data_IF_174340593401
#
_entry.id   IF_174340593401
#
_cell.length_a   1.000
_cell.length_b   1.000
_cell.length_c   1.000
_cell.angle_alpha   90.00
_cell.angle_beta   90.00
_cell.angle_gamma   90.00
#
_symmetry.space_group_name_H-M   'P 1'
#
loop_
_entity.id
_entity.type
_entity.pdbx_description
1 polymer ?
#
# COMPACT_ATOMS: atom_id res chain seq x y z
N UNK A 1 -28.97 -26.02 -57.59
CA UNK A 1 -28.04 -24.82 -57.20
C UNK A 1 -29.46 -24.69 -55.60
N UNK A 2 -28.69 -25.55 -54.45
CA UNK A 2 -29.10 -25.30 -53.35
C UNK A 2 -28.35 -23.91 -52.69
N UNK A 3 -28.78 -22.82 -52.47
CA UNK A 3 -28.36 -22.03 -51.53
C UNK A 3 -28.22 -22.42 -50.20
N UNK A 4 -26.81 -22.60 -49.59
CA UNK A 4 -26.67 -23.00 -48.26
C UNK A 4 -26.86 -21.81 -47.64
N UNK A 5 -27.73 -20.58 -48.02
CA UNK A 5 -27.35 -19.53 -46.81
C UNK A 5 -28.03 -20.20 -45.49
N UNK A 6 -27.17 -20.34 -44.60
CA UNK A 6 -27.34 -20.58 -43.34
C UNK A 6 -26.97 -19.51 -42.64
N UNK A 7 -27.81 -18.77 -42.00
CA UNK A 7 -27.30 -18.28 -41.03
C UNK A 7 -26.59 -18.78 -39.97
N UNK A 8 -25.21 -18.59 -39.97
CA UNK A 8 -24.81 -19.35 -38.47
C UNK A 8 -24.17 -17.86 -37.67
N UNK A 9 -25.34 -17.22 -37.59
CA UNK A 9 -25.85 -16.05 -36.86
C UNK A 9 -25.79 -16.28 -35.50
N UNK A 10 -24.98 -15.47 -34.91
CA UNK A 10 -25.64 -14.21 -33.92
C UNK A 10 -25.74 -15.38 -33.02
N UNK A 11 -26.62 -16.45 -32.20
CA UNK A 11 -26.54 -16.79 -31.35
C UNK A 11 -24.96 -17.02 -30.59
N UNK A 12 -23.90 -17.22 -30.79
CA UNK A 12 -22.34 -17.66 -30.53
C UNK A 12 -21.68 -16.28 -29.70
N UNK A 13 -22.25 -15.53 -30.40
CA UNK A 13 -21.72 -13.97 -30.04
C UNK A 13 -22.64 -12.81 -29.06
N UNK A 14 -23.55 -13.83 -28.35
CA UNK A 14 -24.83 -13.26 -27.51
C UNK A 14 -25.32 -14.11 -26.14
N UNK A 15 -25.57 -13.49 -25.28
CA UNK A 15 -26.39 -14.30 -24.20
C UNK A 15 -27.47 -13.72 -23.71
N UNK A 16 -28.22 -14.37 -22.97
CA UNK A 16 -29.05 -14.19 -22.03
C UNK A 16 -29.26 -13.75 -20.82
N UNK A 17 -29.75 -12.81 -20.18
CA UNK A 17 -30.32 -13.03 -18.74
C UNK A 17 -30.72 -12.18 -17.90
N UNK A 18 -31.36 -12.85 -17.00
CA UNK A 18 -32.38 -11.48 -16.33
C UNK A 18 -31.49 -10.09 -16.03
N UNK A 19 -31.49 -9.28 -16.12
CA UNK A 19 -31.46 -7.71 -15.63
C UNK A 19 -31.26 -7.24 -13.88
N UNK A 20 -30.50 -7.49 -13.69
CA UNK A 20 -30.81 -6.51 -11.94
C UNK A 20 -30.56 -5.17 -12.24
N UNK A 21 -31.40 -4.46 -11.98
CA UNK A 21 -31.76 -2.83 -12.48
C UNK A 21 -31.67 -2.87 -13.89
N UNK A 22 -32.69 -1.68 -14.25
CA UNK A 22 -32.30 -1.26 -15.65
C UNK A 22 -31.11 -1.41 -16.68
N UNK A 23 -31.17 -2.00 -17.85
CA UNK A 23 -29.87 -1.48 -18.66
C UNK A 23 -29.86 -0.71 -19.40
N UNK A 24 -29.09 0.12 -19.31
CA UNK A 24 -29.54 1.11 -20.96
C UNK A 24 -28.72 0.90 -22.39
N UNK A 25 -29.20 1.66 -22.99
CA UNK A 25 -28.78 0.82 -24.65
C UNK A 25 -26.88 1.42 -24.41
N UNK A 26 -26.18 0.67 -25.59
CA UNK A 26 -25.21 0.90 -25.24
C UNK A 26 -24.01 0.17 -24.31
N UNK A 27 -24.57 0.39 -23.34
CA UNK A 27 -24.05 0.01 -21.61
C UNK A 27 -22.97 -1.58 -21.41
N UNK A 28 -22.01 -1.67 -20.91
CA UNK A 28 -21.32 -2.19 -20.65
C UNK A 28 -21.31 -2.57 -19.43
N UNK A 29 -21.74 -4.50 -19.45
CA UNK A 29 -22.31 -5.27 -18.42
C UNK A 29 -21.22 -6.51 -17.64
N UNK A 30 -21.87 -6.39 -16.02
CA UNK A 30 -21.37 -7.55 -15.92
C UNK A 30 -22.22 -8.85 -15.31
N UNK A 31 -21.58 -10.03 -15.18
CA UNK A 31 -22.45 -11.00 -14.65
C UNK A 31 -22.21 -10.91 -12.68
N UNK A 32 -23.45 -11.20 -12.11
CA UNK A 32 -23.71 -10.99 -10.95
C UNK A 32 -23.57 -12.50 -10.49
N UNK A 33 -23.10 -12.36 -8.72
CA UNK A 33 -22.85 -13.58 -8.23
C UNK A 33 -24.35 -14.70 -8.53
N UNK A 34 -25.47 -14.16 -8.36
CA UNK A 34 -26.57 -14.68 -8.82
C UNK A 34 -27.36 -15.27 -10.27
N UNK A 35 -26.40 -14.97 -11.19
CA UNK A 35 -26.21 -15.50 -12.76
C UNK A 35 -26.86 -14.18 -13.47
N UNK A 36 -27.49 -12.80 -12.95
CA UNK A 36 -28.08 -11.92 -13.44
C UNK A 36 -27.15 -11.17 -14.18
N UNK A 37 -27.23 -10.06 -14.81
CA UNK A 37 -26.93 -9.09 -15.09
C UNK A 37 -26.70 -7.55 -15.30
N UNK A 38 -26.25 -6.71 -14.87
CA UNK A 38 -26.02 -5.20 -14.19
C UNK A 38 -25.22 -4.60 -15.47
N UNK A 39 -25.89 -3.54 -15.52
CA UNK A 39 -24.34 -2.15 -16.16
C UNK A 39 -23.34 -1.90 -15.40
N UNK A 40 -22.23 -2.11 -15.95
CA UNK A 40 -20.40 -1.64 -14.90
C UNK A 40 -21.08 -0.52 -14.57
N UNK A 41 -21.22 -0.11 -12.81
CA UNK A 41 -21.24 0.97 -12.39
C UNK A 41 -19.95 1.36 -11.34
N UNK A 42 -19.74 2.80 -10.72
CA UNK A 42 -18.94 3.09 -10.00
C UNK A 42 -19.97 3.52 -8.96
N UNK A 43 -19.49 3.81 -7.66
CA UNK A 43 -20.19 4.18 -6.44
C UNK A 43 -18.83 5.04 -5.94
N UNK A 44 -19.11 6.62 -5.81
CA UNK A 44 -18.43 7.34 -5.36
C UNK A 44 -18.29 7.48 -3.82
N UNK A 45 -16.95 6.78 -2.85
CA UNK A 45 -16.68 6.71 -1.34
C UNK A 45 -16.47 7.90 -1.29
N UNK A 46 -17.14 8.74 -0.46
CA UNK A 46 -16.33 10.03 0.31
C UNK A 46 -15.65 10.05 1.28
N UNK A 47 -14.32 10.90 1.06
CA UNK A 47 -13.11 10.79 2.65
C UNK A 47 -13.71 11.28 3.80
N UNK A 48 -13.63 10.43 4.83
CA UNK A 48 -14.16 10.61 6.31
C UNK A 48 -12.94 10.54 6.89
N UNK A 49 -12.70 10.69 8.11
CA UNK A 49 -11.72 10.75 9.03
C UNK A 49 -12.56 10.01 10.78
N UNK A 50 -12.08 8.84 10.84
CA UNK A 50 -12.60 8.31 12.08
C UNK A 50 -12.25 8.90 13.23
N UNK A 51 -12.89 8.49 14.36
CA UNK A 51 -12.21 9.01 15.63
C UNK A 51 -11.35 8.59 16.35
N UNK A 52 -10.07 8.95 16.96
CA UNK A 52 -9.28 8.43 17.46
C UNK A 52 -9.51 7.22 18.68
N UNK A 53 -8.61 6.23 18.66
CA UNK A 53 -9.19 5.10 19.53
C UNK A 53 -8.08 4.74 20.04
N UNK A 54 -7.87 4.72 21.46
CA UNK A 54 -7.16 4.27 21.93
C UNK A 54 -6.74 2.39 22.11
N UNK A 55 -5.46 2.08 21.36
CA UNK A 55 -5.33 0.33 22.01
C UNK A 55 -4.84 0.29 22.98
N UNK A 56 -3.83 1.39 23.81
CA UNK A 56 -3.21 1.21 25.00
C UNK A 56 -3.70 2.25 26.07
N UNK A 57 -4.06 1.91 27.23
CA UNK A 57 -3.47 3.28 28.08
C UNK A 57 -2.28 3.23 28.31
N UNK A 58 -1.82 2.58 28.27
CA UNK A 58 -0.10 2.80 28.48
C UNK A 58 0.46 3.65 27.35
N UNK A 59 1.73 4.10 28.68
CA UNK A 59 2.38 4.98 27.52
C UNK A 59 3.26 4.15 27.01
N UNK A 60 3.69 4.77 25.24
CA UNK A 60 4.25 3.69 24.11
C UNK A 60 5.12 4.56 23.96
N UNK A 61 6.33 4.17 23.13
CA UNK A 61 7.25 4.33 21.94
C UNK A 61 7.29 3.46 21.12
N UNK A 62 8.02 4.26 19.78
CA UNK A 62 8.08 3.16 19.13
C UNK A 62 7.33 2.21 18.96
N UNK A 63 6.39 2.70 17.50
CA UNK A 63 5.38 1.12 16.93
C UNK A 63 5.72 1.23 15.19
N UNK A 64 5.32 -0.13 15.18
CA UNK A 64 4.96 -0.39 13.69
C UNK A 64 3.43 -1.12 13.34
N UNK A 65 3.10 -1.10 12.18
CA UNK A 65 1.81 -1.62 11.81
C UNK A 65 1.63 -2.32 10.97
N UNK A 66 1.15 -3.49 10.99
CA UNK A 66 0.66 -4.29 9.30
C UNK A 66 -0.45 -4.83 9.29
N UNK A 67 -0.70 -4.73 7.86
CA UNK A 67 -2.47 -5.21 7.84
C UNK A 67 -1.95 -6.86 7.22
N UNK A 68 -3.38 -7.35 7.89
CA UNK A 68 -3.87 -8.95 7.57
C UNK A 68 -4.20 -8.62 6.62
N UNK A 69 -4.02 -9.06 4.93
CA UNK A 69 -5.08 -8.82 3.69
C UNK A 69 -6.40 -10.34 4.12
N UNK A 70 -5.99 -11.50 4.80
CA UNK A 70 -6.78 -12.54 4.41
C UNK A 70 -7.77 -12.23 5.25
N UNK A 71 -7.50 -11.88 6.88
CA UNK A 71 -8.37 -11.76 8.23
C UNK A 71 -8.86 -10.29 8.05
N UNK A 72 -8.59 -9.37 7.00
CA UNK A 72 -9.35 -8.08 7.52
C UNK A 72 -8.51 -7.66 9.03
N UNK A 73 -7.16 -8.03 9.54
CA UNK A 73 -6.76 -7.50 10.60
C UNK A 73 -5.48 -6.88 10.59
N UNK A 74 -5.62 -6.20 11.43
CA UNK A 74 -4.20 -5.45 11.52
C UNK A 74 -3.16 -5.63 12.85
N UNK A 75 -1.97 -6.11 12.63
CA UNK A 75 -0.73 -6.11 13.75
C UNK A 75 -0.57 -4.65 14.40
N UNK A 76 -0.61 -4.15 15.58
CA UNK A 76 0.21 -2.95 15.77
C UNK A 76 1.58 -3.61 16.95
N UNK A 77 2.63 -3.82 16.69
CA UNK A 77 3.41 -3.88 17.61
C UNK A 77 4.34 -2.49 18.12
N UNK A 78 4.67 -2.60 19.62
CA UNK A 78 5.09 -1.18 20.02
C UNK A 78 5.63 -1.74 21.31
N UNK A 79 6.50 -0.37 21.82
CA UNK A 79 7.35 -0.53 23.08
C UNK A 79 5.62 -0.03 24.16
N UNK A 80 6.15 -1.19 24.94
CA UNK A 80 5.13 -0.71 26.09
C UNK A 80 6.25 -0.36 27.30
N UNK A 81 6.29 0.94 27.51
CA UNK A 81 6.93 1.83 28.34
C UNK A 81 6.23 1.52 29.99
N UNK A 82 4.82 1.47 30.13
CA UNK A 82 4.66 1.25 31.54
C UNK A 82 4.37 -0.49 31.55
N UNK A 83 4.82 -1.07 30.98
CA UNK A 83 5.04 -2.80 31.31
C UNK A 83 6.63 -2.59 31.22
N UNK A 84 7.65 -2.38 31.65
CA UNK A 84 9.37 -2.60 31.77
C UNK A 84 9.85 -2.06 30.13
N UNK A 85 9.21 -1.78 29.23
CA UNK A 85 9.47 -1.43 27.85
C UNK A 85 9.80 -3.01 27.23
N UNK A 86 8.79 -3.63 27.47
CA UNK A 86 8.58 -4.51 26.88
C UNK A 86 7.93 -4.60 25.34
N UNK A 87 8.01 -5.32 24.25
CA UNK A 87 8.06 -5.74 23.23
C UNK A 87 6.54 -6.37 23.50
N UNK A 88 5.57 -5.40 22.99
CA UNK A 88 4.14 -5.94 22.87
C UNK A 88 2.89 -5.75 21.20
N UNK A 89 2.52 -6.78 21.24
CA UNK A 89 1.68 -6.86 19.94
C UNK A 89 -0.09 -6.68 20.27
N UNK A 90 -0.80 -6.07 19.61
CA UNK A 90 -2.08 -6.43 19.66
C UNK A 90 -2.87 -6.24 18.59
N UNK A 91 -4.00 -6.66 18.52
CA UNK A 91 -4.70 -7.19 16.95
C UNK A 91 -6.03 -6.41 17.05
N UNK A 92 -5.86 -5.92 15.92
CA UNK A 92 -7.29 -4.42 15.84
C UNK A 92 -8.02 -5.00 14.90
N UNK A 93 -9.49 -5.22 14.96
CA UNK A 93 -10.55 -5.07 14.08
C UNK A 93 -11.35 -4.03 13.08
N UNK A 94 -10.95 -3.74 12.02
CA UNK A 94 -11.48 -2.97 11.31
C UNK A 94 -13.04 -2.76 10.70
N UNK A 95 -13.94 -1.91 11.49
CA UNK A 95 -15.32 -1.83 10.65
C UNK A 95 -15.85 -0.35 10.66
N UNK A 96 -15.65 -0.13 9.36
CA UNK A 96 -15.91 1.29 8.58
C UNK A 96 -15.12 1.98 8.92
N UNK A 97 -15.19 3.30 9.61
CA UNK A 97 -13.79 3.98 10.26
C UNK A 97 -13.26 4.01 11.70
N UNK A 98 -14.05 2.87 12.31
CA UNK A 98 -14.43 2.32 13.58
C UNK A 98 -12.94 1.05 13.51
N UNK A 99 -12.73 1.11 14.84
CA UNK A 99 -11.77 -0.15 15.18
C UNK A 99 -11.56 -0.69 16.61
N UNK A 100 -11.73 -1.73 16.62
CA UNK A 100 -11.62 -2.63 18.04
C UNK A 100 -11.16 -3.22 18.44
N UNK A 101 -10.36 -3.48 19.56
CA UNK A 101 -8.83 -4.37 19.91
C UNK A 101 -8.98 -5.63 20.91
N UNK A 102 -8.01 -6.82 20.46
CA UNK A 102 -7.96 -7.88 21.27
C UNK A 102 -7.68 -7.50 22.60
N UNK A 103 -6.98 -8.68 23.15
CA UNK A 103 -6.05 -8.23 24.12
C UNK A 103 -4.44 -8.12 23.33
N UNK A 104 -4.19 -7.43 24.34
CA UNK A 104 -2.16 -7.19 24.06
C UNK A 104 -1.41 -8.34 24.63
N UNK A 105 -0.63 -8.85 23.63
CA UNK A 105 0.35 -9.94 23.91
C UNK A 105 2.04 -9.59 23.98
N UNK A 106 2.66 -9.82 24.77
CA UNK A 106 4.29 -9.58 25.05
C UNK A 106 5.07 -10.64 24.21
N UNK A 107 5.81 -10.11 22.94
CA UNK A 107 6.34 -11.05 22.02
C UNK A 107 8.03 -10.67 22.87
N UNK A 108 8.49 -9.79 22.90
CA UNK A 108 9.54 -9.90 24.25
C UNK A 108 10.04 -9.29 25.62
N UNK A 109 10.29 -10.03 26.11
CA UNK A 109 10.16 -9.38 28.04
C UNK A 109 11.28 -9.35 28.38
N UNK A 110 12.19 -7.86 27.49
CA UNK A 110 13.40 -7.42 27.44
C UNK A 110 12.75 -5.77 27.06
N UNK A 111 14.01 -5.22 26.98
CA UNK A 111 13.54 -3.54 26.46
C UNK A 111 13.70 -3.83 24.97
N UNK A 112 12.56 -3.66 24.54
CA UNK A 112 12.66 -3.56 22.86
C UNK A 112 12.70 -2.08 22.65
N UNK A 113 13.63 -1.86 21.47
CA UNK A 113 13.67 -0.66 20.70
C UNK A 113 13.45 -0.96 19.26
N UNK A 114 12.23 0.40 18.08
CA UNK A 114 12.45 0.08 16.84
C UNK A 114 11.69 -1.42 16.49
N UNK A 115 10.79 -1.84 17.31
CA UNK A 115 9.37 -2.61 16.94
C UNK A 115 9.34 -1.95 15.32
N UNK A 116 9.20 -2.77 14.32
CA UNK A 116 8.34 -2.91 13.25
C UNK A 116 7.89 -4.19 12.71
N UNK A 117 7.04 -4.43 11.88
CA UNK A 117 6.51 -5.08 10.96
C UNK A 117 5.95 -5.18 9.52
N UNK A 118 6.30 -6.47 8.73
CA UNK A 118 5.43 -6.54 7.63
C UNK A 118 4.40 -8.14 7.75
N UNK A 119 3.69 -8.04 7.14
CA UNK A 119 2.80 -8.54 6.54
C UNK A 119 2.98 -9.72 5.19
N UNK A 120 2.81 -11.31 5.07
CA UNK A 120 3.21 -11.76 4.17
C UNK A 120 1.65 -12.57 3.69
N UNK A 121 1.39 -12.10 2.65
CA UNK A 121 -0.24 -12.99 2.01
C UNK A 121 0.47 -14.29 1.52
N UNK A 122 1.61 -14.51 1.32
CA UNK A 122 1.87 -16.38 0.80
C UNK A 122 2.00 -17.01 1.81
N UNK A 123 2.38 -16.62 3.43
CA UNK A 123 1.75 -17.71 4.18
C UNK A 123 1.16 -16.98 5.74
N UNK A 124 0.34 -15.88 5.51
CA UNK A 124 -0.38 -15.78 6.07
C UNK A 124 0.08 -15.15 7.59
N UNK A 125 1.08 -14.53 7.87
CA UNK A 125 2.09 -14.13 8.74
C UNK A 125 2.44 -13.31 8.62
N UNK A 126 2.68 -12.27 9.94
CA UNK A 126 3.62 -11.56 10.02
C UNK A 126 4.90 -11.45 10.41
N UNK A 127 5.84 -10.84 9.92
CA UNK A 127 7.15 -10.69 10.41
C UNK A 127 7.47 -8.96 11.10
N UNK A 128 7.49 -9.91 12.88
CA UNK A 128 8.09 -8.42 13.70
C UNK A 128 9.61 -8.87 13.54
N UNK A 129 10.02 -7.41 13.55
CA UNK A 129 11.71 -6.82 13.55
C UNK A 129 11.98 -6.00 14.79
N UNK A 130 12.99 -6.00 15.71
CA UNK A 130 13.17 -5.33 16.97
C UNK A 130 14.58 -5.49 17.47
N UNK A 131 14.90 -4.38 17.95
CA UNK A 131 16.52 -4.24 18.93
C UNK A 131 15.50 -5.10 20.42
N UNK A 132 16.47 -6.15 21.03
CA UNK A 132 16.36 -6.37 22.50
C UNK A 132 17.64 -5.57 22.87
N UNK A 133 17.31 -4.62 23.44
CA UNK A 133 18.54 -3.47 24.06
C UNK A 133 19.15 -4.24 25.20
N UNK A 134 18.52 -5.33 26.24
CA UNK A 134 19.12 -5.84 26.99
C UNK A 134 20.32 -7.00 26.93
N UNK A 135 19.59 -7.29 25.23
CA UNK A 135 21.12 -8.15 24.55
C UNK A 135 22.00 -7.70 23.53
N UNK A 136 22.06 -6.28 23.07
CA UNK A 136 22.30 -5.67 22.31
C UNK A 136 22.55 -6.28 20.62
N UNK A 137 21.29 -6.86 20.65
CA UNK A 137 21.19 -8.01 19.23
C UNK A 137 19.56 -7.30 18.71
N UNK A 138 19.46 -7.08 17.60
CA UNK A 138 18.35 -6.94 16.71
C UNK A 138 18.05 -8.75 16.45
N UNK A 139 16.65 -8.71 16.45
CA UNK A 139 15.50 -10.33 16.46
C UNK A 139 14.65 -9.63 15.21
N UNK A 140 14.14 -11.36 14.52
CA UNK A 140 12.77 -10.93 13.97
C UNK A 140 12.12 -12.32 14.19
N UNK A 141 10.78 -11.96 14.68
CA UNK A 141 10.47 -13.16 15.23
C UNK A 141 8.57 -13.36 14.38
N UNK A 142 7.76 -14.62 14.12
CA UNK A 142 6.88 -15.02 13.23
C UNK A 142 5.70 -14.44 14.33
N UNK A 143 4.66 -14.17 13.73
CA UNK A 143 3.50 -13.59 14.27
C UNK A 143 2.26 -14.43 13.52
N UNK A 144 1.62 -15.04 14.06
CA UNK A 144 0.06 -15.73 13.68
C UNK A 144 -0.96 -14.56 14.54
N UNK A 145 -1.91 -14.37 13.20
CA UNK A 145 -3.57 -13.81 14.15
C UNK A 145 -4.59 -15.23 13.97
N UNK A 146 -4.83 -15.03 15.06
CA UNK A 146 -6.16 -15.96 15.36
C UNK A 146 -7.57 -14.80 15.82
N UNK A 147 -8.35 -14.95 15.27
CA UNK A 147 -9.54 -14.23 15.62
C UNK A 147 -9.19 -13.03 16.16
N UNK A 148 -9.15 -12.45 17.39
CA UNK A 148 -8.64 -11.14 17.87
C UNK A 148 -7.03 -11.67 18.92
N UNK A 149 -6.86 -12.53 18.62
CA UNK A 149 -5.32 -12.39 19.27
C UNK A 149 -3.80 -12.82 18.66
N UNK A 150 -2.95 -12.51 19.16
CA UNK A 150 -1.67 -12.74 18.56
C UNK A 150 -0.89 -13.84 19.02
N UNK A 151 -0.02 -14.87 18.36
CA UNK A 151 0.55 -15.42 18.70
C UNK A 151 1.80 -15.32 18.21
N UNK A 152 3.14 -15.50 18.90
CA UNK A 152 4.30 -15.56 18.68
C UNK A 152 5.09 -16.45 18.68
N UNK A 153 5.96 -16.89 17.64
CA UNK A 153 6.84 -18.43 17.46
C UNK A 153 8.39 -17.84 17.85
N UNK A 154 9.43 -18.72 17.17
CA UNK A 154 10.65 -18.47 18.11
C UNK A 154 11.56 -17.33 17.20
N UNK A 155 12.25 -16.26 18.12
CA UNK A 155 12.72 -14.84 17.79
C UNK A 155 14.27 -15.52 17.20
N UNK A 156 14.47 -15.51 16.03
CA UNK A 156 15.69 -15.56 15.20
C UNK A 156 16.45 -14.15 15.44
N UNK A 157 18.02 -13.88 15.63
CA UNK A 157 18.78 -12.94 15.18
C UNK A 157 18.76 -12.60 13.79
N UNK A 158 19.44 -11.31 13.65
CA UNK A 158 19.19 -10.97 12.51
C UNK A 158 20.64 -10.56 12.65
N UNK A 159 21.93 -9.92 13.55
CA UNK A 159 22.68 -9.07 13.44
C UNK A 159 22.95 -9.39 15.15
N UNK A 160 24.06 -9.64 15.28
CA UNK A 160 25.14 -9.66 16.84
C UNK A 160 25.78 -8.61 16.79
N UNK A 161 25.33 -7.74 17.75
CA UNK A 161 25.60 -6.44 18.16
C UNK A 161 24.09 -5.41 18.12
N UNK A 162 24.58 -4.25 18.46
CA UNK A 162 23.78 -3.62 18.58
C UNK A 162 22.96 -2.39 17.09
N UNK A 163 22.24 -2.79 16.68
CA UNK A 163 21.41 -2.31 15.60
C UNK A 163 20.36 -1.13 15.95
N UNK A 164 19.91 -0.21 15.30
CA UNK A 164 18.88 0.95 15.01
C UNK A 164 18.03 0.96 13.34
N UNK A 165 16.77 1.79 13.97
CA UNK A 165 16.12 2.51 12.54
C UNK A 165 15.84 1.33 11.82
N UNK A 166 15.35 0.06 12.21
CA UNK A 166 15.35 -1.26 11.33
C UNK A 166 13.71 -0.64 10.78
N UNK A 167 13.91 -0.95 9.60
CA UNK A 167 12.48 -1.51 8.40
C UNK A 167 12.22 -2.70 7.84
N UNK A 168 11.63 -3.10 7.69
CA UNK A 168 10.96 -4.19 7.19
C UNK A 168 10.08 -4.32 5.63
N UNK A 169 9.97 -4.78 4.32
CA UNK A 169 8.86 -5.03 3.73
C UNK A 169 8.88 -6.13 2.94
N UNK A 170 7.84 -7.02 2.77
CA UNK A 170 7.48 -7.82 2.22
C UNK A 170 7.92 -7.77 0.65
N UNK A 171 8.83 -9.10 0.23
CA UNK A 171 9.13 -9.34 -0.74
C UNK A 171 8.37 -9.99 -2.31
N UNK A 172 6.97 -9.19 -2.32
CA UNK A 172 5.70 -10.28 -2.90
C UNK A 172 5.99 -10.49 -4.39
N UNK A 173 7.09 -10.27 -5.17
CA UNK A 173 7.73 -11.41 -6.06
C UNK A 173 7.89 -12.55 -5.92
N UNK A 174 8.51 -13.16 -4.57
CA UNK A 174 8.74 -14.81 -4.26
C UNK A 174 7.69 -14.82 -3.62
N UNK A 175 6.32 -15.33 -4.60
CA UNK A 175 5.21 -16.24 -4.67
C UNK A 175 5.38 -17.48 -4.15
N UNK A 176 6.63 -18.06 -3.50
CA UNK A 176 6.90 -19.50 -2.84
C UNK A 176 6.87 -19.39 -1.44
N UNK A 177 7.38 -18.46 -1.23
CA UNK A 177 8.21 -18.29 0.48
C UNK A 177 7.40 -17.08 0.61
N UNK A 178 7.40 -16.91 2.62
CA UNK A 178 7.31 -15.25 2.75
C UNK A 178 8.61 -14.86 2.92
N UNK A 179 8.81 -13.94 1.96
CA UNK A 179 10.10 -13.41 2.07
C UNK A 179 10.04 -12.02 2.12
N UNK A 180 11.14 -11.64 2.89
CA UNK A 180 10.71 -10.07 3.55
C UNK A 180 12.37 -9.95 3.41
N UNK A 181 12.16 -8.44 3.16
CA UNK A 181 13.90 -7.45 3.37
C UNK A 181 13.49 -6.85 4.59
N UNK A 182 15.28 -6.75 5.40
CA UNK A 182 14.94 -5.77 6.25
C UNK A 182 16.56 -4.98 5.99
N UNK A 183 16.31 -4.11 6.32
CA UNK A 183 17.40 -2.68 6.65
C UNK A 183 17.55 -2.43 8.18
N UNK A 184 18.74 -2.10 8.27
CA UNK A 184 18.87 -1.42 9.50
C UNK A 184 20.10 -0.96 9.59
N UNK A 185 20.78 0.11 10.53
CA UNK A 185 22.08 0.69 10.73
C UNK A 185 22.09 -0.23 11.93
N UNK A 186 23.96 -0.38 11.57
CA UNK A 186 24.32 -0.81 13.02
C UNK A 186 24.83 -0.05 13.81
N UNK A 187 25.59 -0.83 14.89
CA UNK A 187 26.92 0.06 15.79
C UNK A 187 27.99 0.90 15.11
N UNK A 188 27.87 0.58 14.31
CA UNK A 188 29.35 1.47 13.57
C UNK A 188 28.68 2.44 12.73
N UNK A 189 27.13 2.47 12.67
CA UNK A 189 26.44 3.62 11.76
C UNK A 189 26.43 3.08 10.21
N UNK A 190 26.99 2.16 9.98
CA UNK A 190 27.03 1.62 8.57
C UNK A 190 25.12 1.44 8.07
N UNK A 191 25.00 1.37 7.24
CA UNK A 191 23.56 0.91 6.62
C UNK A 191 23.70 -0.89 6.13
N UNK A 192 22.92 -1.91 7.14
CA UNK A 192 22.70 -3.11 6.38
C UNK A 192 21.66 -3.61 6.31
N UNK A 193 21.55 -4.73 5.18
CA UNK A 193 20.37 -5.25 4.88
C UNK A 193 20.49 -6.84 4.85
N UNK A 194 19.61 -7.42 5.01
CA UNK A 194 19.54 -8.92 5.14
C UNK A 194 17.91 -9.53 4.63
N UNK A 195 18.04 -10.69 4.02
CA UNK A 195 16.66 -11.48 3.70
C UNK A 195 16.18 -11.99 4.90
N UNK A 196 15.33 -11.95 5.08
CA UNK A 196 14.38 -13.57 5.57
C UNK A 196 13.27 -14.39 4.90
N UNK A 197 13.71 -15.66 5.13
CA UNK A 197 12.43 -16.26 4.21
C UNK A 197 11.66 -16.99 5.76
N UNK A 198 10.46 -17.06 5.53
CA UNK A 198 9.11 -17.78 6.75
C UNK A 198 8.17 -18.83 5.85
N UNK A 199 8.73 -19.59 6.65
CA UNK A 199 8.26 -21.32 6.45
C UNK A 199 6.58 -21.25 6.72
N UNK A 200 5.63 -21.73 6.05
CA UNK A 200 4.74 -22.17 6.50
C UNK A 200 4.20 -22.43 7.96
N UNK A 201 5.12 -23.50 8.72
CA UNK A 201 5.09 -23.15 10.14
C UNK A 201 5.15 -22.26 11.19
N UNK A 202 6.05 -21.18 10.33
CA UNK A 202 6.83 -20.14 10.95
C UNK A 202 8.31 -20.25 11.16
N UNK A 203 9.11 -21.13 10.65
CA UNK A 203 10.21 -21.12 10.75
C UNK A 203 10.58 -19.89 10.33
N UNK A 204 12.01 -19.39 10.77
CA UNK A 204 12.88 -18.73 9.92
C UNK A 204 14.15 -18.68 9.21
N UNK A 205 14.64 -18.43 7.73
CA UNK A 205 15.78 -19.05 7.48
C UNK A 205 16.27 -17.72 7.13
N UNK A 206 17.37 -16.99 7.78
CA UNK A 206 17.71 -16.00 7.60
C UNK A 206 19.61 -15.94 6.17
N UNK A 207 19.43 -14.85 5.41
CA UNK A 207 20.09 -14.44 4.34
C UNK A 207 21.86 -13.76 5.30
N UNK A 208 22.39 -13.59 4.41
CA UNK A 208 24.00 -12.90 5.45
C UNK A 208 23.28 -11.84 5.18
N UNK A 209 24.13 -10.81 6.26
CA UNK A 209 24.33 -9.59 6.45
C UNK A 209 25.22 -8.83 5.01
N UNK A 210 24.58 -7.69 4.81
CA UNK A 210 24.85 -6.98 3.26
C UNK A 210 25.20 -5.39 3.63
N UNK A 211 26.34 -4.74 2.92
CA UNK A 211 26.83 -3.59 3.61
C UNK A 211 26.34 -2.53 2.51
N UNK A 212 25.47 -2.47 2.34
CA UNK A 212 24.73 -1.03 1.18
C UNK A 212 25.32 0.50 1.23
N UNK A 213 26.02 0.45 2.46
CA UNK A 213 26.37 2.33 2.80
C UNK A 213 27.68 2.34 4.00
N UNK A 214 28.59 2.76 3.97
CA UNK A 214 29.70 2.77 4.86
C UNK A 214 29.49 4.25 5.94
N UNK A 215 29.11 4.59 7.10
CA UNK A 215 29.54 5.29 7.95
C UNK A 215 28.63 6.61 8.00
N UNK A 216 27.93 7.08 9.23
CA UNK A 216 27.14 8.09 9.13
C UNK A 216 25.40 8.03 9.12
N UNK A 217 25.24 6.52 8.59
CA UNK A 217 23.43 6.71 8.18
C UNK A 217 22.63 7.15 9.60
N UNK A 218 21.47 7.28 8.68
CA UNK A 218 20.43 8.01 10.11
C UNK A 218 19.21 7.89 8.59
N UNK A 219 18.15 8.12 9.73
CA UNK A 219 16.92 8.50 8.84
C UNK A 219 16.53 7.50 7.75
N UNK A 220 16.61 6.11 8.03
CA UNK A 220 16.67 4.87 6.54
C UNK A 220 14.69 4.72 6.78
N UNK A 221 14.55 4.78 5.12
CA UNK A 221 13.50 3.80 4.86
C UNK A 221 13.44 2.97 3.60
N UNK A 222 12.37 2.22 3.36
CA UNK A 222 12.56 1.04 2.96
C UNK A 222 11.31 1.15 1.88
N UNK A 223 11.14 1.36 0.63
CA UNK A 223 10.01 0.58 -0.08
C UNK A 223 10.41 -0.39 -1.14
N UNK A 224 9.03 -1.70 -1.39
CA UNK A 224 9.59 -2.49 -2.61
C UNK A 224 8.79 -1.80 -3.83
N UNK A 225 9.78 -1.18 -4.79
CA UNK A 225 8.85 -1.31 -6.26
C UNK A 225 8.34 -2.55 -7.44
N UNK A 226 7.46 -2.39 -7.00
CA UNK A 226 6.74 -4.03 -7.42
C UNK A 226 6.69 -4.00 -8.94
N UNK A 227 6.60 -3.10 -9.86
CA UNK A 227 6.67 -2.99 -11.59
C UNK A 227 8.31 -3.61 -11.91
N UNK A 228 9.34 -3.09 -10.90
CA UNK A 228 11.01 -3.56 -11.28
C UNK A 228 11.14 -4.57 -10.35
N UNK A 229 10.53 -4.79 -9.59
CA UNK A 229 11.22 -5.96 -8.67
C UNK A 229 12.41 -5.08 -8.04
N UNK A 230 12.48 -4.24 -7.54
CA UNK A 230 13.32 -3.45 -7.00
C UNK A 230 13.43 -2.82 -4.97
N UNK A 231 14.01 -2.44 -4.36
CA UNK A 231 14.00 -2.13 -2.89
C UNK A 231 14.50 -0.63 -3.14
N UNK A 232 14.03 0.43 -2.82
CA UNK A 232 14.47 1.61 -2.46
C UNK A 232 15.02 2.01 -1.36
N UNK A 233 16.02 2.52 -1.34
CA UNK A 233 16.48 2.29 0.42
C UNK A 233 16.62 4.08 0.33
N UNK A 234 16.33 5.02 1.02
CA UNK A 234 16.46 6.39 1.21
C UNK A 234 16.55 6.58 2.55
N UNK A 235 17.99 7.21 2.56
CA UNK A 235 18.72 7.88 4.31
C UNK A 235 19.31 9.02 4.23
N UNK A 236 19.73 9.53 4.57
CA UNK A 236 20.78 10.79 5.50
C UNK A 236 22.00 9.87 5.48
N UNK A 237 22.92 10.99 4.80
CA UNK A 237 24.39 10.87 5.42
C UNK A 237 24.67 13.08 6.26
N UNK A 238 24.87 13.35 5.54
CA UNK A 238 25.53 14.77 5.13
C UNK A 238 24.24 15.34 4.85
N UNK A 239 23.42 14.62 3.77
CA UNK A 239 22.22 15.51 2.88
C UNK A 239 21.80 14.07 2.54
N UNK A 240 20.35 14.22 2.32
CA UNK A 240 19.43 13.11 1.26
C UNK A 240 20.19 12.49 0.14
N UNK A 241 20.08 10.97 0.18
CA UNK A 241 19.95 9.91 -0.51
C UNK A 241 19.43 8.87 -1.16
N UNK A 242 19.29 8.16 -1.54
CA UNK A 242 18.96 6.95 -2.04
C UNK A 242 19.65 6.17 -2.95
N UNK A 243 19.61 4.89 -3.06
CA UNK A 243 19.78 3.90 -3.51
C UNK A 243 19.16 2.51 -4.19
N UNK A 244 19.11 1.91 -4.91
CA UNK A 244 18.76 0.54 -5.59
C UNK A 244 19.38 -0.82 -4.61
N UNK A 245 18.49 -1.66 -4.31
CA UNK A 245 18.72 -2.65 -4.14
C UNK A 245 17.97 -3.95 -5.08
N UNK A 246 19.03 -4.57 -5.67
CA UNK A 246 18.62 -5.64 -6.16
C UNK A 246 18.86 -7.32 -5.02
N UNK A 247 17.50 -7.87 -4.69
CA UNK A 247 17.41 -9.05 -4.28
C UNK A 247 17.82 -10.36 -5.34
N UNK A 248 18.39 -11.36 -5.19
CA UNK A 248 18.72 -12.46 -5.68
C UNK A 248 18.97 -13.49 -4.62
N UNK A 249 17.77 -14.38 -4.53
CA UNK A 249 17.54 -15.91 -3.29
C UNK A 249 17.96 -14.78 -2.27
N UNK A 250 18.76 -14.95 -1.47
CA UNK A 250 18.95 -14.10 -0.27
C UNK A 250 20.34 -13.53 0.28
N UNK A 251 20.42 -13.20 -1.32
CA UNK A 251 21.67 -12.25 -1.37
C UNK A 251 20.99 -10.66 -2.04
N UNK A 252 21.65 -10.15 -2.14
CA UNK A 252 21.69 -8.10 -2.83
C UNK A 252 22.86 -7.79 -3.51
N UNK A 253 22.67 -7.05 -4.28
CA UNK A 253 23.49 -5.95 -5.31
C UNK A 253 22.76 -4.67 -4.83
N UNK A 254 23.66 -3.51 -4.97
CA UNK A 254 23.14 -2.61 -5.16
C UNK A 254 23.77 -1.25 -6.00
N UNK A 255 22.99 -0.76 -6.34
CA UNK A 255 23.53 0.65 -7.05
C UNK A 255 24.03 1.50 -6.86
N UNK A 256 24.28 2.56 -7.45
CA UNK A 256 25.22 3.69 -6.92
C UNK A 256 24.12 4.55 -6.25
N UNK A 257 24.59 5.24 -4.81
CA UNK A 257 23.55 6.14 -4.19
C UNK A 257 23.47 7.69 -5.23
N UNK A 258 22.36 8.20 -4.98
CA UNK A 258 22.62 9.04 -5.38
C UNK A 258 21.89 10.41 -3.93
N UNK A 259 22.16 11.38 -4.74
CA UNK A 259 21.26 12.82 -4.26
C UNK A 259 19.95 12.76 -4.41
N UNK A 260 18.30 12.83 -3.69
CA UNK A 260 17.94 13.59 -4.18
C UNK A 260 17.53 15.34 -3.25
N UNK A 261 17.93 15.60 -2.30
CA UNK A 261 18.50 16.89 -1.80
C UNK A 261 19.69 16.97 -0.82
N UNK A 262 20.81 17.62 -1.84
CA UNK A 262 21.82 18.17 -1.57
C UNK A 262 21.84 20.13 -0.70
N UNK A 263 20.80 19.93 -0.40
CA UNK A 263 20.47 21.67 0.45
C UNK A 263 21.33 21.62 1.67
N UNK A 264 20.62 20.58 2.77
CA UNK A 264 20.98 19.95 4.09
C UNK A 264 20.67 18.97 4.46
N UNK A 265 20.97 18.43 5.81
CA UNK A 265 20.43 17.30 6.30
C UNK A 265 18.93 16.98 5.67
N UNK A 266 18.05 15.76 5.43
CA UNK A 266 17.25 15.03 5.27
C UNK A 266 16.87 14.54 6.20
N UNK A 267 16.23 14.70 7.24
CA UNK A 267 15.72 13.61 8.27
C UNK A 267 14.62 13.47 7.99
N UNK A 268 13.87 12.35 8.71
CA UNK A 268 12.73 11.45 9.29
C UNK A 268 12.20 11.35 7.93
N UNK A 269 12.84 10.55 6.83
CA UNK A 269 12.61 10.21 5.96
C UNK A 269 11.69 8.66 5.92
N UNK A 270 10.79 9.27 4.99
CA UNK A 270 9.77 7.92 4.54
C UNK A 270 9.29 7.90 3.18
N UNK A 271 9.60 6.62 2.90
CA UNK A 271 9.23 6.57 1.54
C UNK A 271 7.92 4.94 0.91
N UNK A 272 7.52 5.44 0.00
CA UNK A 272 6.44 4.35 -0.59
C UNK A 272 6.17 4.09 -1.62
N UNK A 273 6.09 3.48 -2.38
CA UNK A 273 6.22 2.80 -3.62
C UNK A 273 4.50 3.39 -4.50
N UNK A 274 3.94 3.70 -5.16
CA UNK A 274 3.16 4.24 -5.76
C UNK A 274 2.84 2.95 -7.41
N UNK A 275 2.38 2.48 -7.20
CA UNK A 275 2.08 0.89 -7.96
C UNK A 275 1.49 1.26 -9.76
N UNK A 276 0.38 2.43 -9.48
CA UNK A 276 -0.45 2.87 -10.81
C UNK A 276 0.82 3.60 -11.36
N UNK A 277 1.35 4.62 -10.81
CA UNK A 277 2.67 5.44 -11.89
C UNK A 277 3.86 4.65 -11.69
N UNK A 278 4.11 3.41 -10.72
CA UNK A 278 5.79 2.91 -10.96
C UNK A 278 6.50 3.76 -10.82
N UNK A 279 6.36 4.33 -9.68
CA UNK A 279 7.69 5.34 -8.95
C UNK A 279 6.72 5.55 -7.44
N UNK A 280 8.04 5.75 -6.70
CA UNK A 280 8.32 6.05 -5.23
C UNK A 280 8.70 7.70 -5.23
N UNK A 281 8.09 7.88 -3.78
CA UNK A 281 7.49 8.96 -3.37
C UNK A 281 8.55 9.22 -2.45
N UNK A 282 9.44 9.99 -1.43
CA UNK A 282 10.15 10.06 -0.70
C UNK A 282 9.83 11.39 0.00
N UNK A 283 9.36 11.15 1.45
CA UNK A 283 9.04 12.10 1.96
C UNK A 283 10.39 12.52 3.15
N UNK A 284 10.35 13.61 3.72
CA UNK A 284 11.78 13.93 4.23
C UNK A 284 11.17 15.62 4.92
N UNK A 285 12.12 15.88 6.17
CA UNK A 285 12.26 17.18 6.89
C UNK A 285 13.78 17.77 6.23
N UNK A 286 13.84 18.77 5.80
CA UNK A 286 15.03 19.66 5.75
C UNK A 286 14.51 21.48 5.91
N UNK A 287 15.54 21.66 7.17
CA UNK A 287 15.91 23.27 7.62
C UNK A 287 14.05 23.12 8.12
N UNK A 288 13.80 21.72 8.87
CA UNK A 288 12.54 21.82 9.83
C UNK A 288 11.16 21.64 8.73
N UNK A 289 10.85 22.20 7.68
CA UNK A 289 9.80 22.35 6.63
C UNK A 289 9.67 20.39 6.06
N UNK A 290 8.46 20.29 5.57
CA UNK A 290 8.49 18.85 5.03
C UNK A 290 8.20 18.95 3.53
N UNK A 291 9.00 17.90 2.78
CA UNK A 291 9.19 17.97 1.51
C UNK A 291 9.35 16.60 1.24
N UNK A 292 8.45 16.24 -0.41
CA UNK A 292 8.58 15.69 -1.02
C UNK A 292 8.98 15.80 -2.08
N UNK A 293 9.60 14.38 -3.29
CA UNK A 293 10.54 13.77 -4.25
C UNK A 293 10.17 13.03 -4.73
N UNK A 294 9.56 12.88 -5.98
CA UNK A 294 9.60 11.72 -6.67
C UNK A 294 10.69 10.98 -7.68
N UNK A 295 10.81 9.50 -7.01
CA UNK A 295 11.79 9.03 -7.34
C UNK A 295 11.64 7.65 -8.46
N UNK A 296 12.45 7.41 -9.03
CA UNK A 296 12.09 6.35 -10.74
C UNK A 296 13.49 5.88 -10.72
N UNK A 297 12.71 4.25 -10.63
CA UNK A 297 14.01 3.61 -10.96
C UNK A 297 14.39 3.12 -12.55
N UNK A 298 15.66 2.67 -12.60
CA UNK A 298 15.44 2.16 -14.05
C UNK A 298 16.33 1.35 -13.77
N UNK A 299 16.64 0.22 -14.14
CA UNK A 299 18.12 -0.55 -13.76
C UNK A 299 18.60 -0.96 -12.30
N UNK A 300 19.36 -0.36 -11.66
CA UNK A 300 20.46 0.16 -10.71
C UNK A 300 20.16 1.13 -10.33
N UNK A 301 19.52 2.35 -11.44
CA UNK A 301 20.34 3.77 -10.96
C UNK A 301 18.73 4.25 -10.31
N UNK A 302 18.71 5.03 -9.75
CA UNK A 302 17.72 6.15 -9.40
C UNK A 302 17.69 7.74 -9.35
N UNK A 303 16.53 8.12 -10.21
CA UNK A 303 16.40 9.29 -10.46
C UNK A 303 15.69 9.96 -9.39
N UNK A 304 15.66 11.38 -9.52
CA UNK A 304 14.61 12.25 -8.78
C UNK A 304 14.18 13.48 -9.81
N UNK A 305 13.11 14.05 -9.37
CA UNK A 305 12.43 15.01 -9.68
C UNK A 305 12.70 16.29 -8.77
N UNK A 306 12.07 17.08 -9.16
CA UNK A 306 12.46 18.65 -8.39
C UNK A 306 11.37 17.76 -6.74
N UNK A 307 12.46 18.70 -5.47
CA UNK A 307 11.31 18.46 -4.20
C UNK A 307 10.97 19.80 -4.25
N UNK A 308 9.18 18.86 -3.52
CA UNK A 308 8.37 19.70 -3.26
C UNK A 308 7.55 20.25 -1.85
N UNK A 309 7.94 21.46 -1.37
CA UNK A 309 7.07 21.46 -0.40
C UNK A 309 5.58 21.18 -0.17
N UNK A 310 5.22 20.24 1.25
CA UNK A 310 4.34 20.35 1.81
C UNK A 310 3.52 20.72 2.95
N UNK A 311 4.73 20.40 3.35
CA UNK A 311 4.22 21.39 5.06
C UNK A 311 5.25 22.80 4.97
N UNK A 312 4.88 23.75 5.72
CA UNK A 312 5.74 25.06 5.80
C UNK A 312 6.22 24.99 7.64
N UNK A 313 5.41 24.01 8.00
CA UNK A 313 5.79 23.93 9.66
C UNK A 313 6.89 23.27 10.40
N UNK A 314 7.59 23.21 11.38
CA UNK A 314 8.37 22.22 11.84
C UNK A 314 8.06 20.89 11.94
N UNK A 315 8.13 19.97 10.33
CA UNK A 315 7.69 18.63 10.46
C UNK A 315 8.58 17.68 11.36
N UNK A 316 8.32 17.10 11.72
CA UNK A 316 9.06 15.45 12.22
C UNK A 316 8.34 13.99 12.21
N UNK A 317 8.68 13.01 12.29
CA UNK A 317 8.35 11.75 12.55
C UNK A 317 7.61 11.79 11.32
N UNK A 318 7.88 12.01 9.94
CA UNK A 318 7.36 11.22 9.17
C UNK A 318 6.88 9.37 8.56
N UNK A 319 5.91 9.20 7.90
CA UNK A 319 5.83 8.07 7.88
C UNK A 319 4.81 8.18 6.01
N UNK A 320 5.05 7.13 5.66
CA UNK A 320 4.40 6.97 3.40
C UNK A 320 3.71 5.77 3.55
N UNK A 321 2.95 5.59 3.05
CA UNK A 321 2.04 4.67 2.59
C UNK A 321 1.33 4.33 1.36
N UNK A 322 1.14 3.64 -0.09
CA UNK A 322 0.45 3.64 -0.88
C UNK A 322 -0.90 3.10 -0.46
N UNK A 323 -1.90 4.13 -0.77
CA UNK A 323 -3.44 3.76 -0.97
C UNK A 323 -3.30 3.09 -2.84
N UNK A 324 -3.61 2.06 -3.10
CA UNK A 324 -4.18 1.71 -4.28
C UNK A 324 -5.54 1.65 -4.48
N UNK A 325 -6.75 2.07 -3.71
CA UNK A 325 -7.70 2.66 -4.26
C UNK A 325 -7.78 3.98 -4.66
N UNK A 326 -7.56 4.50 -3.75
CA UNK A 326 -7.01 6.55 -4.04
C UNK A 326 -6.32 6.52 -5.27
N UNK A 327 -5.19 5.74 -5.45
CA UNK A 327 -4.33 5.55 -6.24
C UNK A 327 -3.65 7.06 -6.24
N UNK A 328 -2.85 7.66 -4.92
CA UNK A 328 -2.39 7.71 -3.83
C UNK A 328 -1.74 7.39 -2.63
N UNK A 329 0.25 8.12 -2.68
CA UNK A 329 0.41 8.35 -1.57
C UNK A 329 0.35 8.69 -0.18
N UNK A 330 0.09 8.42 1.00
CA UNK A 330 -0.47 9.02 1.87
C UNK A 330 0.99 9.37 2.88
N UNK A 331 1.06 10.36 3.20
CA UNK A 331 2.21 11.00 3.67
C UNK A 331 1.09 11.50 5.23
N UNK A 332 1.98 10.89 6.45
CA UNK A 332 1.64 11.67 7.65
C UNK A 332 3.18 11.92 8.40
N UNK A 333 2.79 13.07 9.24
CA UNK A 333 3.62 13.64 10.02
C UNK A 333 2.97 14.07 11.47
N UNK A 334 3.89 14.76 12.06
CA UNK A 334 4.20 15.68 13.05
C UNK A 334 4.24 16.72 12.65
N UNK A 335 2.99 18.13 12.78
CA UNK A 335 3.88 19.29 12.53
C UNK A 335 3.93 19.56 14.00
N UNK A 336 5.25 20.13 14.91
CA UNK A 336 5.63 20.52 15.78
C UNK A 336 5.24 21.67 15.95
N UNK A 337 5.11 22.89 14.74
CA UNK A 337 4.85 23.95 14.81
C UNK A 337 3.29 24.25 15.48
N UNK A 338 2.57 23.46 14.97
CA UNK A 338 0.87 23.50 15.33
C UNK A 338 0.56 22.49 16.60
N UNK A 339 1.36 22.04 16.87
CA UNK A 339 1.32 20.61 17.53
C UNK A 339 0.29 19.73 17.27
N UNK A 340 0.02 19.37 15.45
CA UNK A 340 -0.95 18.50 15.49
C UNK A 340 -0.65 17.07 14.94
N UNK A 341 -1.02 15.95 14.80
CA UNK A 341 -0.97 14.69 13.75
C UNK A 341 -1.44 15.56 12.67
N UNK A 342 -0.91 15.63 11.36
CA UNK A 342 -1.42 15.44 10.33
C UNK A 342 -0.96 14.91 8.85
N UNK A 343 -1.66 14.56 7.86
CA UNK A 343 -1.61 13.81 6.52
C UNK A 343 -2.02 14.77 5.49
N UNK A 344 -0.97 14.28 4.40
CA UNK A 344 -1.02 14.68 3.02
C UNK A 344 -1.47 13.41 2.23
N UNK A 345 -2.37 14.02 0.68
CA UNK A 345 -2.41 12.81 -0.07
C UNK A 345 -1.28 13.38 -1.19
N UNK A 346 -0.79 12.63 -1.89
CA UNK A 346 -0.22 12.49 -2.89
C UNK A 346 -0.25 12.12 -4.12
N UNK A 347 -0.27 13.53 -5.23
CA UNK A 347 -0.60 13.21 -6.76
C UNK A 347 0.67 13.19 -7.52
N UNK A 348 1.32 12.07 -7.80
CA UNK A 348 2.71 12.03 -8.75
C UNK A 348 2.27 12.51 -10.28
N UNK A 349 2.17 13.74 -11.29
CA UNK A 349 2.31 14.13 -12.40
C UNK A 349 4.12 13.83 -13.22
N UNK A 350 4.16 12.92 -13.98
CA UNK A 350 5.47 12.39 -14.56
C UNK A 350 6.38 12.45 -12.98
N UNK A 351 7.41 13.50 -13.00
CA UNK A 351 8.36 13.13 -11.97
C UNK A 351 7.90 14.36 -10.38
N UNK A 352 7.17 15.31 -10.56
CA UNK A 352 6.13 15.98 -9.54
C UNK A 352 5.40 15.87 -8.63
N UNK A 353 5.71 15.69 -7.46
CA UNK A 353 3.99 15.36 -6.32
C UNK A 353 3.49 16.54 -6.41
N UNK A 354 2.44 16.53 -5.98
CA UNK A 354 1.48 17.91 -5.75
C UNK A 354 0.69 17.04 -4.19
N UNK A 355 0.22 18.06 -3.44
CA UNK A 355 -0.21 17.52 -2.54
C UNK A 355 -1.47 17.85 -2.22
N UNK A 356 -2.51 17.42 -1.52
CA UNK A 356 -3.95 18.02 -0.95
C UNK A 356 -3.26 19.16 -0.18
N UNK A 357 -4.65 19.56 0.67
CA UNK A 357 -4.43 20.92 1.36
C UNK A 357 -4.15 19.39 2.84
N UNK A 358 -3.39 19.76 3.95
CA UNK A 358 -2.71 19.29 5.19
C UNK A 358 -4.20 19.14 5.83
N UNK A 359 -4.47 17.37 6.57
CA UNK A 359 -5.73 17.49 7.04
C UNK A 359 -5.23 16.72 8.67
N UNK A 360 -6.40 17.36 10.19
CA UNK A 360 -5.39 16.67 11.27
C UNK A 360 -6.11 15.63 11.09
N UNK A 361 -5.27 14.32 11.93
CA UNK A 361 -6.21 13.28 12.68
C UNK A 361 -5.52 13.24 13.71
N UNK A 362 -5.14 13.79 14.39
CA UNK A 362 -4.92 13.96 15.65
C UNK A 362 -4.52 16.17 16.36
N UNK A 363 -5.41 16.50 17.14
CA UNK A 363 -5.51 17.91 17.66
C UNK A 363 -4.90 17.56 18.92
N UNK A 364 -3.50 17.50 18.79
CA UNK A 364 -2.28 17.57 20.21
C UNK A 364 -1.15 16.83 19.06
N UNK A 365 -0.19 17.09 20.39
CA UNK A 365 1.44 16.43 20.26
C UNK A 365 1.39 15.31 20.12
N UNK A 366 1.43 14.85 19.20
CA UNK A 366 2.38 13.41 18.88
C UNK A 366 3.55 13.08 19.25
N UNK A 367 3.54 12.24 19.96
CA UNK A 367 4.90 11.80 20.92
C UNK A 367 6.35 11.57 19.87
N UNK A 368 7.30 11.59 20.19
CA UNK A 368 8.44 10.95 18.99
C UNK A 368 8.58 9.86 18.61
N UNK A 369 8.87 9.87 17.36
CA UNK A 369 9.11 8.30 16.90
C UNK A 369 7.65 7.36 16.60
N UNK A 370 6.88 7.61 16.59
CA UNK A 370 5.31 7.34 16.45
C UNK A 370 4.66 7.38 15.97
N UNK A 371 4.85 7.87 14.69
CA UNK A 371 3.99 7.47 13.91
C UNK A 371 4.55 6.74 12.51
N UNK A 372 3.30 5.95 12.27
CA UNK A 372 3.60 4.81 11.76
C UNK A 372 2.13 4.64 10.74
N UNK A 373 1.89 4.83 9.14
CA UNK A 373 0.53 3.93 8.76
C UNK A 373 0.47 3.33 7.79
N UNK A 374 -0.28 2.44 7.17
CA UNK A 374 -0.69 1.68 6.06
C UNK A 374 -2.01 1.51 5.67
N UNK A 375 -1.81 1.02 4.29
CA UNK A 375 -3.32 0.44 3.80
C UNK A 375 -4.21 -0.75 4.54
N UNK A 376 -5.30 -0.42 4.56
CA UNK A 376 -6.20 -1.42 5.10
C UNK A 376 -7.13 -2.17 4.58
N UNK A 377 -7.38 -1.79 3.20
CA UNK A 377 -8.38 -2.22 1.94
C UNK A 377 -9.70 -1.14 2.31
N UNK A 378 -9.95 -1.45 1.18
CA UNK A 378 -11.54 -0.43 0.38
C UNK A 378 -11.06 1.03 0.95
N UNK A 379 -9.78 1.66 0.39
CA UNK A 379 -9.82 2.84 0.61
C UNK A 379 -9.27 3.36 1.95
N UNK A 380 -9.27 2.61 2.93
CA UNK A 380 -8.61 2.83 4.23
C UNK A 380 -7.32 3.07 4.52
N UNK A 381 -6.94 4.00 5.28
CA UNK A 381 -5.59 4.38 6.17
C UNK A 381 -5.76 3.86 7.37
N UNK A 382 -4.85 2.87 8.20
CA UNK A 382 -4.20 3.52 9.13
C UNK A 382 -3.12 4.43 9.54
N UNK A 383 -3.44 5.26 10.69
CA UNK A 383 -2.78 5.86 11.43
C UNK A 383 -2.19 5.65 12.45
N UNK A 384 -1.53 5.25 13.51
CA UNK A 384 -0.71 5.17 14.67
C UNK A 384 0.04 5.82 15.00
N UNK A 385 0.05 6.27 16.17
CA UNK A 385 0.85 7.30 17.29
C UNK A 385 0.38 6.73 18.70
N UNK A 386 1.26 7.73 19.23
CA UNK A 386 1.10 8.12 20.60
C UNK A 386 1.01 9.54 20.84
N UNK A 387 -0.17 9.76 21.46
CA UNK A 387 -0.70 10.97 22.04
C UNK A 387 0.01 11.50 23.81
N UNK A 388 0.61 12.37 23.23
CA UNK A 388 1.29 13.20 24.02
C UNK A 388 0.39 13.99 25.26
N UNK A 389 -0.58 14.46 24.65
CA UNK A 389 -1.49 15.06 25.17
C UNK A 389 -2.38 14.14 25.86
N UNK A 390 -2.38 12.95 26.36
CA UNK A 390 -3.23 11.93 26.54
C UNK A 390 -2.25 11.25 27.02
N UNK A 391 -1.07 11.49 27.92
CA UNK A 391 -0.19 10.70 29.06
C UNK A 391 0.62 9.67 28.05
N UNK A 392 0.92 9.79 26.43
CA UNK A 392 1.85 9.07 25.62
C UNK A 392 1.22 7.84 25.29
N UNK A 393 -0.27 8.07 25.14
CA UNK A 393 -1.09 6.57 25.23
C UNK A 393 -1.29 6.19 23.84
N UNK A 394 -1.23 4.90 23.40
CA UNK A 394 -1.48 4.10 22.25
C UNK A 394 -2.61 4.61 21.53
N UNK A 395 -2.47 5.33 20.08
CA UNK A 395 -3.96 5.78 19.77
C UNK A 395 -3.70 5.41 18.00
N UNK A 396 -5.11 5.06 17.48
CA UNK A 396 -5.15 4.71 15.95
C UNK A 396 -6.34 5.78 15.29
N UNK A 397 -6.18 6.31 14.16
CA UNK A 397 -7.10 6.38 13.41
C UNK A 397 -7.10 5.47 12.11
N UNK A 398 -8.44 5.90 11.70
CA UNK A 398 -9.06 5.04 10.40
C UNK A 398 -9.52 6.22 9.52
N UNK A 399 -8.31 6.65 8.44
CA UNK A 399 -8.52 7.72 7.57
C UNK A 399 -9.38 6.90 6.36
N UNK A 400 -10.80 6.99 5.49
CA UNK A 400 -11.48 6.98 4.57
C UNK A 400 -11.19 7.69 3.72
N UNK A 401 -10.57 7.45 2.54
CA UNK A 401 -10.16 8.22 1.18
C UNK A 401 -11.06 8.04 0.25
N UNK A 402 -10.92 9.63 -0.25
CA UNK A 402 -12.34 9.69 -1.51
C UNK A 402 -11.80 8.75 -2.61
N UNK A 403 -12.61 7.44 -2.87
CA UNK A 403 -12.36 6.91 -3.96
C UNK A 403 -13.92 6.31 -5.00
N UNK A 404 -13.49 5.39 -5.81
CA UNK A 404 -14.89 4.86 -6.71
C UNK A 404 -15.07 3.48 -6.36
N UNK A 405 -15.75 2.74 -5.76
CA UNK A 405 -16.15 1.14 -5.99
C UNK A 405 -17.16 0.64 -6.94
N UNK A 406 -15.98 -0.26 -7.96
CA UNK A 406 -16.95 -0.64 -8.87
C UNK A 406 -17.22 -2.21 -9.02
N UNK A 407 -18.44 -2.34 -9.54
CA UNK A 407 -19.21 -3.94 -9.70
C UNK A 407 -18.13 -4.57 -10.62
N UNK A 408 -17.39 -4.04 -11.48
CA UNK A 408 -16.60 -4.59 -12.36
C UNK A 408 -15.23 -5.29 -11.59
N UNK A 409 -14.87 -6.52 -12.32
CA UNK A 409 -13.90 -7.48 -11.82
C UNK A 409 -13.15 -7.53 -13.40
N UNK A 410 -12.04 -8.30 -13.25
CA UNK A 410 -11.18 -8.96 -14.37
C UNK A 410 -12.11 -9.89 -15.12
N UNK A 411 -12.67 -10.34 -13.90
CA UNK A 411 -13.55 -11.85 -14.73
C UNK A 411 -15.46 -11.97 -14.64
N UNK A 412 -15.66 -10.35 -14.47
CA UNK A 412 -17.14 -10.49 -14.45
C UNK A 412 -17.62 -10.31 -15.46
N UNK A 413 -16.76 -9.35 -16.13
CA UNK A 413 -17.21 -8.52 -17.49
C UNK A 413 -17.76 -9.69 -18.63
N UNK A 414 -19.21 -9.29 -19.54
CA UNK A 414 -19.89 -9.98 -20.17
C UNK A 414 -20.27 -9.52 -21.66
N UNK A 415 -20.02 -8.27 -21.59
CA UNK A 415 -20.22 -7.56 -22.95
C UNK A 415 -21.28 -6.59 -22.98
N UNK A 416 -22.03 -5.63 -23.65
CA UNK A 416 -22.58 -4.70 -23.79
C UNK A 416 -24.05 -4.73 -24.53
N UNK A 417 -25.00 -3.93 -23.98
CA UNK A 417 -26.11 -4.31 -24.40
C UNK A 417 -26.70 -3.51 -25.78
N UNK A 418 -27.47 -4.35 -26.56
CA UNK A 418 -27.73 -3.88 -27.91
C UNK A 418 -29.02 -2.72 -27.89
N UNK A 419 -29.86 -2.82 -26.45
CA UNK A 419 -30.83 -2.02 -26.21
C UNK A 419 -31.09 -2.13 -24.92
N UNK A 420 -32.41 -0.78 -25.23
CA UNK A 420 -32.40 -1.21 -23.25
C UNK A 420 -33.26 -1.97 -22.72
N UNK A 421 -33.28 -2.20 -21.84
CA UNK A 421 -33.92 -3.27 -20.92
C UNK A 421 -34.27 -2.79 -19.14
N UNK A 422 -35.87 -3.43 -19.31
CA UNK A 422 -36.06 -2.55 -17.76
C UNK A 422 -35.46 -3.90 -16.56
N UNK A 423 -35.74 -3.48 -15.72
CA UNK A 423 -35.47 -4.44 -14.42
C UNK A 423 -36.12 -5.57 -14.42
N UNK A 424 -35.32 -6.93 -14.12
CA UNK A 424 -36.67 -8.09 -13.86
C UNK A 424 -36.57 -8.39 -15.73
N UNK A 425 -36.52 -7.86 -16.53
CA UNK A 425 -36.72 -8.55 -17.75
C UNK A 425 -35.40 -9.21 -18.34
N UNK A 426 -35.62 -10.07 -19.21
CA UNK A 426 -34.68 -10.67 -19.86
C UNK A 426 -33.87 -9.85 -21.29
N UNK A 427 -32.33 -9.79 -20.65
CA UNK A 427 -31.76 -8.52 -21.63
C UNK A 427 -30.84 -9.82 -22.22
N UNK A 428 -30.75 -9.29 -23.84
CA UNK A 428 -29.63 -9.51 -24.34
C UNK A 428 -28.28 -8.70 -24.19
N UNK A 429 -27.31 -9.43 -24.47
CA UNK A 429 -26.04 -8.79 -24.14
C UNK A 429 -24.93 -9.03 -25.33
N UNK A 430 -24.41 -8.35 -26.14
CA UNK A 430 -23.56 -8.72 -26.97
C UNK A 430 -21.95 -8.86 -26.45
N UNK A 431 -21.68 -10.62 -26.89
CA UNK A 431 -20.41 -10.79 -26.30
C UNK A 431 -19.16 -10.65 -27.34
N UNK A 432 -18.26 -11.62 -27.06
CA UNK A 432 -17.07 -11.89 -28.12
C UNK A 432 -17.27 -11.83 -29.43
N UNK A 433 -16.63 -10.88 -30.21
CA UNK A 433 -16.83 -10.79 -31.78
C UNK A 433 -18.30 -10.47 -32.37
N UNK A 434 -19.16 -9.98 -31.26
CA UNK A 434 -20.49 -9.29 -31.72
C UNK A 434 -20.15 -7.92 -32.19
N UNK A 435 -20.68 -7.28 -32.81
CA UNK A 435 -20.42 -5.63 -33.40
C UNK A 435 -21.88 -4.72 -32.78
N UNK A 436 -21.09 -4.01 -31.70
CA UNK A 436 -22.19 -2.97 -30.76
C UNK A 436 -22.17 -1.90 -31.38
N UNK A 437 -23.41 -1.13 -31.80
CA UNK A 437 -23.24 0.03 -32.93
C UNK A 437 -24.33 0.83 -31.78
N UNK A 438 -23.93 0.67 -30.86
CA UNK A 438 -25.13 1.94 -30.17
C UNK A 438 -23.91 2.64 -29.23
N UNK A 439 -22.52 3.17 -29.72
CA UNK A 439 -21.55 3.52 -29.23
C UNK A 439 -21.60 4.93 -29.12
N UNK A 440 -21.00 5.76 -28.86
CA UNK A 440 -20.60 7.30 -29.77
C UNK A 440 -19.15 7.74 -29.35
N UNK A 441 -18.78 8.88 -30.11
CA UNK A 441 -17.06 9.61 -29.81
C UNK A 441 -15.92 8.26 -30.13
N UNK A 442 -15.97 6.93 -30.35
CA UNK A 442 -15.03 6.36 -30.55
C UNK A 442 -14.05 6.82 -32.04
N UNK A 443 -12.71 5.97 -31.40
CA UNK A 443 -11.90 6.70 -32.76
C UNK A 443 -11.84 5.12 -33.61
N UNK A 444 -12.01 4.95 -34.79
CA UNK A 444 -11.87 4.09 -35.40
C UNK A 444 -10.43 3.42 -35.40
N UNK A 445 -9.95 1.81 -35.84
CA UNK A 445 -8.91 1.45 -35.55
C UNK A 445 -8.12 1.27 -33.64
N UNK A 446 -9.24 2.56 -32.29
CA UNK A 446 -8.77 2.40 -31.39
C UNK A 446 -9.20 1.55 -30.56
N UNK A 447 -8.49 0.70 -29.52
CA UNK A 447 -8.57 -0.70 -28.42
C UNK A 447 -9.40 0.43 -27.18
N UNK A 448 -10.23 -0.34 -26.85
CA UNK A 448 -10.98 0.41 -25.45
C UNK A 448 -11.28 -0.88 -24.85
N UNK A 449 -11.11 0.20 -23.51
CA UNK A 449 -11.14 -0.64 -22.02
C UNK A 449 -12.39 -0.17 -21.32
N UNK A 450 -12.86 -0.94 -20.44
CA UNK A 450 -13.93 -0.90 -19.66
C UNK A 450 -14.03 0.18 -18.46
N UNK A 451 -14.18 1.23 -18.26
CA UNK A 451 -13.73 1.86 -16.91
C UNK A 451 -14.91 1.89 -16.10
N UNK A 452 -14.07 2.09 -14.71
CA UNK A 452 -14.69 1.78 -13.30
C UNK A 452 -16.34 2.13 -13.66
N UNK A 453 -16.48 3.48 -14.11
CA UNK A 453 -17.70 3.93 -14.27
C UNK A 453 -18.90 3.38 -15.30
N UNK A 454 -18.45 2.43 -15.89
CA UNK A 454 -18.62 1.77 -16.92
C UNK A 454 -18.79 2.19 -18.57
N UNK A 455 -17.96 3.39 -18.88
CA UNK A 455 -17.79 4.16 -19.74
C UNK A 455 -16.52 3.19 -20.77
N UNK A 456 -16.01 3.85 -21.68
CA UNK A 456 -15.01 3.35 -22.56
C UNK A 456 -14.20 3.88 -22.84
N UNK A 457 -12.67 3.55 -22.51
CA UNK A 457 -11.40 4.29 -22.35
C UNK A 457 -10.58 4.30 -23.13
N UNK A 458 -9.50 4.51 -23.30
CA UNK A 458 -8.35 4.71 -24.12
C UNK A 458 -7.29 3.96 -23.36
N UNK A 459 -7.20 3.94 -22.17
CA UNK A 459 -6.47 3.61 -21.30
C UNK A 459 -6.91 2.70 -20.34
N UNK A 460 -6.46 1.89 -19.67
CA UNK A 460 -6.91 0.88 -19.19
C UNK A 460 -7.02 1.27 -17.58
N UNK A 461 -8.25 0.88 -17.22
CA UNK A 461 -8.47 1.45 -15.20
C UNK A 461 -8.14 0.32 -14.35
N UNK A 462 -8.21 0.12 -13.48
CA UNK A 462 -8.68 -0.99 -12.50
C UNK A 462 -9.58 -1.22 -11.80
N UNK A 463 -10.22 -2.84 -12.16
CA UNK A 463 -9.23 -3.87 -12.73
C UNK A 463 -9.45 -3.41 -14.58
N UNK A 464 -7.98 -3.65 -15.06
CA UNK A 464 -8.34 -3.73 -16.37
C UNK A 464 -8.82 -4.55 -17.40
N UNK A 465 -9.69 -4.10 -17.77
CA UNK A 465 -11.29 -5.09 -18.72
C UNK A 465 -10.81 -4.50 -20.43
N UNK A 466 -10.47 -5.29 -20.91
CA UNK A 466 -10.49 -5.05 -22.23
C UNK A 466 -12.18 -4.88 -23.06
N UNK A 467 -12.91 -3.96 -23.61
CA UNK A 467 -13.88 -4.38 -24.02
C UNK A 467 -14.33 -4.52 -25.88
N UNK A 468 -13.32 -3.81 -26.14
CA UNK A 468 -13.00 -4.11 -27.94
C UNK A 468 -12.11 -3.26 -28.58
N UNK A 469 -12.14 -3.05 -29.75
CA UNK A 469 -11.44 -2.14 -30.93
C UNK A 469 -12.89 -1.46 -31.34
N UNK A 470 -12.87 -0.63 -31.20
CA UNK A 470 -13.59 0.73 -32.64
C UNK A 470 -13.55 0.48 -34.22
N UNK A 471 -14.66 0.29 -34.54
CA UNK A 471 -14.82 -0.02 -36.30
C UNK A 471 -14.72 1.24 -37.13
N UNK A 472 -15.72 1.83 -35.58
CA UNK A 472 -16.28 3.43 -36.36
C UNK A 472 -16.49 4.18 -35.25
N UNK A 473 -16.82 5.73 -35.21
CA UNK A 473 -17.33 6.80 -34.36
C UNK A 473 -18.19 5.86 -33.68
N UNK A 474 -19.32 5.09 -34.17
CA UNK A 474 -20.24 4.29 -32.73
C UNK A 474 -20.21 3.18 -33.04
N UNK A 475 -19.33 2.23 -33.62
CA UNK A 475 -19.60 0.90 -33.26
C UNK A 475 -17.90 0.09 -33.18
N UNK A 476 -18.32 -0.92 -31.93
CA UNK A 476 -17.00 -1.59 -31.37
C UNK A 476 -17.72 -3.13 -31.83
N UNK A 477 -16.11 -3.51 -32.08
CA UNK A 477 -16.23 -4.93 -31.69
C UNK A 477 -15.96 -5.35 -30.71
N UNK A 478 -16.71 -6.65 -29.84
CA UNK A 478 -16.59 -6.17 -28.48
C UNK A 478 -15.81 -7.77 -28.34
N UNK A 479 -14.37 -7.77 -27.24
CA UNK A 479 -13.36 -8.27 -26.80
C UNK A 479 -13.61 -8.36 -25.44
N UNK A 480 -13.99 -9.95 -25.23
CA UNK A 480 -13.72 -10.07 -23.53
C UNK A 480 -12.75 -11.45 -23.34
#
# INVERSE_FOLDING_TARGET
>A
MRTLGRDFEDTARKVYAVASGALGNGKTCVVNSDGTVSVVAGSAVSAATGSATVFTNNEIEDLGISFDTENNKVLIVYRDKDNSNYGTGIVGTISGTSISFGSATVFASSTTLYPTCAYSSVREKHMVVYMNNSASQGYMIPATISGTSVSFGTAVSIADGAISELRIVEDTSDTSNGTFVIIHRDGGQDGKSTVAQMAADGAITKGNLHQWEGAGVVGISLSHDTTNNKFLISFQTSTGHALVATRSGTGFSFGSKASFDSSAAATYTACAFDSVVGKSVIAYTVSSVGKAVVATISGTDVTFGNPVQFEGGEVVFTSAAFNPDMKKVVIAYHDASAQDGKFVNVTISNTTPSFSTPAVFESGEVSSNTTANTYVGNGKMILGYSDKGDSEKGKVAILQGAHTVTNLTSENYIGITPNAYPDDAGAEIQTKGAVNEEQSSLTAGQSYFVQTDGTLGTTADDPSVFAGTAVSATKIIVKG
#
